data_IF_956222553996
#
_entry.id   IF_956222553996
#
_cell.length_a   1.000
_cell.length_b   1.000
_cell.length_c   1.000
_cell.angle_alpha   90.00
_cell.angle_beta   90.00
_cell.angle_gamma   90.00
#
_symmetry.space_group_name_H-M   'P 1'
#
loop_
_entity.id
_entity.type
_entity.pdbx_description
1 polymer ?
#
# COMPACT_ATOMS: atom_id res chain seq x y z
N UNK A 1 -4.78 -8.73 -18.79
CA UNK A 1 -5.45 -9.96 -18.95
C UNK A 1 -7.70 -9.90 -18.94
N UNK A 2 -7.85 -10.64 -19.32
CA UNK A 2 -9.01 -10.66 -18.89
C UNK A 2 -9.02 -11.87 -17.61
N UNK A 3 -10.36 -12.06 -17.13
CA UNK A 3 -10.36 -12.95 -16.04
C UNK A 3 -11.97 -12.70 -15.78
N UNK A 4 -11.96 -13.86 -15.38
CA UNK A 4 -13.96 -13.97 -14.97
C UNK A 4 -14.09 -14.43 -13.61
N UNK A 5 -15.30 -13.68 -12.87
CA UNK A 5 -15.28 -13.30 -11.56
C UNK A 5 -16.30 -14.85 -11.06
N UNK A 6 -15.87 -15.58 -10.79
CA UNK A 6 -16.77 -16.48 -10.25
C UNK A 6 -17.18 -16.51 -8.87
N UNK A 7 -18.74 -16.46 -8.70
CA UNK A 7 -19.29 -16.43 -7.26
C UNK A 7 -19.98 -16.95 -7.16
N UNK A 8 -20.24 -17.48 -5.92
CA UNK A 8 -20.94 -18.81 -4.90
C UNK A 8 -21.17 -17.90 -3.80
N UNK A 9 -22.86 -18.70 -3.91
CA UNK A 9 -23.56 -18.36 -2.74
C UNK A 9 -23.91 -19.54 -1.85
N UNK A 10 -23.79 -19.57 -0.57
CA UNK A 10 -23.70 -21.14 -0.22
C UNK A 10 -23.77 -20.58 1.67
N UNK A 11 -23.87 -21.73 2.61
CA UNK A 11 -23.32 -21.39 3.68
C UNK A 11 -21.81 -21.05 4.95
N UNK A 12 -22.20 -21.02 5.62
CA UNK A 12 -20.69 -20.78 6.48
C UNK A 12 -20.10 -21.94 6.24
N UNK A 13 -20.57 -23.26 6.50
CA UNK A 13 -20.45 -24.89 6.84
C UNK A 13 -19.51 -25.17 5.76
N UNK A 14 -19.82 -24.45 4.21
CA UNK A 14 -19.48 -24.97 3.29
C UNK A 14 -18.55 -24.35 2.51
N UNK A 15 -18.10 -22.75 3.44
CA UNK A 15 -16.85 -21.95 2.96
C UNK A 15 -15.64 -22.87 2.87
N UNK A 16 -15.25 -23.68 4.19
CA UNK A 16 -13.44 -24.13 3.60
C UNK A 16 -13.52 -24.97 2.18
N UNK A 17 -14.95 -26.06 2.24
CA UNK A 17 -14.72 -27.02 0.93
C UNK A 17 -14.89 -26.51 0.02
N UNK A 18 -15.79 -25.54 0.02
CA UNK A 18 -16.03 -24.71 -1.34
C UNK A 18 -14.95 -24.01 -2.02
N UNK A 19 -14.03 -23.58 -0.78
CA UNK A 19 -12.76 -22.38 -1.05
C UNK A 19 -11.28 -23.68 -1.56
N UNK A 20 -11.65 -24.92 -1.05
CA UNK A 20 -10.63 -26.26 -1.89
C UNK A 20 -10.90 -26.12 -2.96
N UNK A 21 -12.30 -26.60 -3.50
CA UNK A 21 -12.80 -26.80 -4.67
C UNK A 21 -12.57 -25.51 -5.71
N UNK A 22 -12.49 -24.53 -5.34
CA UNK A 22 -12.23 -22.72 -6.22
C UNK A 22 -10.43 -22.79 -6.16
N UNK A 23 -9.50 -23.46 -5.20
CA UNK A 23 -8.33 -23.54 -5.56
C UNK A 23 -7.91 -24.69 -6.26
N UNK A 24 -8.36 -25.77 -6.13
CA UNK A 24 -8.18 -26.88 -7.20
C UNK A 24 -7.79 -26.69 -8.68
N UNK A 25 -9.37 -25.85 -8.68
CA UNK A 25 -9.78 -25.30 -9.93
C UNK A 25 -8.50 -24.25 -10.93
N UNK A 26 -7.50 -23.71 -9.55
CA UNK A 26 -6.38 -22.34 -10.16
C UNK A 26 -6.82 -21.13 -10.02
N UNK A 27 -7.96 -20.63 -9.33
CA UNK A 27 -8.44 -19.48 -7.77
C UNK A 27 -6.84 -19.19 -7.72
N UNK A 28 -5.85 -17.91 -8.09
CA UNK A 28 -5.07 -17.61 -7.06
C UNK A 28 -5.46 -17.21 -5.84
N UNK A 29 -6.98 -16.87 -5.06
CA UNK A 29 -7.26 -16.52 -4.15
C UNK A 29 -8.46 -16.40 -4.15
N UNK A 30 -9.31 -16.65 -2.74
CA UNK A 30 -10.86 -16.13 -2.82
C UNK A 30 -11.39 -15.65 -1.60
N UNK A 31 -11.96 -14.71 -2.12
CA UNK A 31 -12.61 -13.35 -1.03
C UNK A 31 -13.87 -13.92 -0.59
N UNK A 32 -14.43 -13.96 0.68
CA UNK A 32 -15.33 -14.39 1.52
C UNK A 32 -16.17 -13.40 1.91
N UNK A 33 -17.22 -13.17 1.65
CA UNK A 33 -18.34 -11.99 2.13
C UNK A 33 -19.01 -12.69 3.41
N UNK A 34 -18.85 -12.54 4.36
CA UNK A 34 -20.24 -12.64 5.39
C UNK A 34 -20.40 -11.91 6.08
N UNK A 35 -22.27 -11.63 5.91
CA UNK A 35 -22.42 -10.23 6.65
C UNK A 35 -22.44 -10.52 8.16
N UNK A 36 -21.78 -11.53 8.82
CA UNK A 36 -21.51 -10.75 10.10
C UNK A 36 -20.24 -10.28 10.30
N UNK A 37 -19.69 -10.21 9.03
CA UNK A 37 -18.03 -8.67 9.35
C UNK A 37 -19.00 -7.57 9.02
N UNK A 38 -19.92 -7.16 9.10
CA UNK A 38 -21.13 -5.93 8.98
C UNK A 38 -21.13 -5.55 10.81
N UNK A 39 -21.13 -6.64 11.57
CA UNK A 39 -21.61 -6.35 12.57
C UNK A 39 -20.40 -6.82 13.90
N UNK A 40 -19.27 -7.01 13.25
CA UNK A 40 -18.07 -7.72 14.35
C UNK A 40 -17.22 -6.19 14.75
N UNK A 41 -17.42 -6.15 15.67
CA UNK A 41 -17.03 -4.95 16.72
C UNK A 41 -14.86 -5.01 15.97
N UNK A 42 -15.06 -3.68 15.47
CA UNK A 42 -13.24 -3.75 15.07
C UNK A 42 -13.00 -2.50 16.16
N UNK A 43 -11.73 -2.56 16.62
CA UNK A 43 -11.21 -1.63 17.58
C UNK A 43 -11.04 -0.93 16.74
N UNK A 44 -11.75 0.58 16.39
CA UNK A 44 -11.46 1.30 15.79
C UNK A 44 -10.70 2.76 16.83
N UNK A 45 -9.54 2.53 16.49
CA UNK A 45 -8.63 3.42 17.29
C UNK A 45 -8.63 4.28 16.55
N UNK A 46 -8.26 5.10 14.82
CA UNK A 46 -8.09 6.22 14.64
C UNK A 46 -9.06 6.58 13.39
N UNK A 47 -10.66 6.43 13.89
CA UNK A 47 -11.71 6.83 13.46
C UNK A 47 -12.05 6.57 11.52
N UNK A 48 -11.22 4.98 11.20
CA UNK A 48 -11.44 4.59 10.19
C UNK A 48 -13.26 4.16 9.84
N UNK A 49 -13.82 4.71 8.37
CA UNK A 49 -15.44 4.34 8.98
C UNK A 49 -15.21 3.52 7.42
N UNK A 50 -14.71 2.02 8.50
CA UNK A 50 -15.39 1.17 7.36
C UNK A 50 -16.82 1.02 6.84
N UNK A 51 -17.04 1.77 5.87
CA UNK A 51 -18.86 2.18 5.51
C UNK A 51 -18.88 0.37 4.71
N UNK A 52 -18.90 -0.30 4.74
CA UNK A 52 -19.18 -1.65 4.46
C UNK A 52 -20.73 -1.20 4.11
N UNK A 53 -21.34 -1.35 2.41
CA UNK A 53 -22.45 -0.88 2.22
C UNK A 53 -23.11 -2.87 2.48
N UNK A 54 -24.30 -2.26 3.09
CA UNK A 54 -25.07 -3.65 3.34
C UNK A 54 -25.46 -4.98 1.74
N UNK A 55 -25.51 -3.40 0.69
CA UNK A 55 -26.48 -4.29 -0.36
C UNK A 55 -24.58 -5.15 -0.89
N UNK A 56 -23.53 -5.33 -0.43
CA UNK A 56 -22.46 -5.73 -0.61
C UNK A 56 -22.34 -7.12 -0.34
N UNK A 57 -23.45 -7.79 1.02
CA UNK A 57 -23.40 -8.83 1.53
C UNK A 57 -24.84 -9.47 0.91
N UNK A 58 -25.28 -10.85 1.17
CA UNK A 58 -25.91 -11.33 1.14
C UNK A 58 -26.93 -11.31 2.46
N UNK A 59 -28.56 -11.61 1.94
CA UNK A 59 -29.09 -11.35 3.45
C UNK A 59 -29.26 -12.39 4.21
N UNK A 60 -28.53 -13.66 3.74
CA UNK A 60 -28.46 -14.83 4.22
C UNK A 60 -27.62 -15.76 3.58
N UNK A 61 -26.47 -16.29 4.75
CA UNK A 61 -25.41 -17.42 3.98
C UNK A 61 -23.97 -16.05 3.70
N UNK A 62 -23.08 -17.03 3.03
CA UNK A 62 -21.91 -16.19 2.54
C UNK A 62 -21.89 -16.12 1.25
N UNK A 63 -20.90 -15.34 0.72
CA UNK A 63 -20.65 -15.27 -0.93
C UNK A 63 -19.03 -15.48 -1.02
N UNK A 64 -18.36 -16.94 -2.02
CA UNK A 64 -17.13 -16.53 -1.93
C UNK A 64 -17.17 -16.57 -3.04
N UNK A 65 -15.79 -15.13 -3.45
CA UNK A 65 -15.60 -14.67 -4.73
C UNK A 65 -14.29 -15.48 -5.27
N UNK A 66 -14.15 -15.52 -6.20
CA UNK A 66 -12.96 -16.43 -6.81
C UNK A 66 -12.67 -15.81 -7.97
N UNK A 67 -11.17 -15.44 -8.48
CA UNK A 67 -11.04 -15.16 -10.42
C UNK A 67 -10.18 -16.27 -10.86
N UNK A 68 -10.85 -16.23 -12.13
CA UNK A 68 -10.71 -17.55 -12.98
C UNK A 68 -10.29 -16.75 -14.21
N UNK A 69 -8.85 -16.94 -15.00
CA UNK A 69 -8.40 -16.55 -16.43
C UNK A 69 -9.29 -17.16 -17.11
N UNK A 70 -9.23 -15.78 -17.91
CA UNK A 70 -10.17 -16.14 -19.28
C UNK A 70 -9.61 -17.05 -20.29
N UNK A 71 -10.10 -18.20 -20.89
CA UNK A 71 -9.28 -19.04 -21.62
C UNK A 71 -10.43 -19.72 -22.25
N UNK A 72 -10.08 -20.51 -23.07
CA UNK A 72 -10.92 -21.44 -23.93
C UNK A 72 -11.80 -22.65 -23.01
N UNK A 73 -11.28 -22.46 -21.76
CA UNK A 73 -11.73 -23.79 -21.14
C UNK A 73 -12.57 -23.66 -20.13
N UNK A 74 -12.56 -22.05 -19.51
CA UNK A 74 -13.16 -21.90 -18.45
C UNK A 74 -14.36 -22.28 -18.50
N UNK A 75 -15.46 -22.41 -19.57
CA UNK A 75 -16.81 -22.88 -19.40
C UNK A 75 -16.91 -24.69 -18.90
N UNK A 76 -15.95 -25.44 -19.25
CA UNK A 76 -15.73 -26.87 -19.01
C UNK A 76 -15.23 -26.53 -17.43
N UNK A 77 -14.04 -25.75 -17.05
CA UNK A 77 -13.89 -25.13 -15.29
C UNK A 77 -14.86 -25.53 -14.43
N UNK A 78 -16.01 -24.15 -15.36
CA UNK A 78 -16.57 -23.88 -14.39
C UNK A 78 -17.92 -24.95 -13.88
N UNK A 79 -18.26 -25.41 -15.21
CA UNK A 79 -19.09 -26.73 -15.01
C UNK A 79 -18.65 -27.73 -13.81
N UNK A 80 -16.94 -28.15 -14.51
CA UNK A 80 -16.58 -28.74 -12.88
C UNK A 80 -16.56 -28.41 -11.45
N UNK A 81 -16.49 -27.16 -11.17
CA UNK A 81 -16.37 -26.42 -9.93
C UNK A 81 -18.12 -26.88 -9.46
N UNK A 82 -18.97 -26.54 -10.39
CA UNK A 82 -20.62 -26.70 -9.87
C UNK A 82 -20.78 -28.08 -9.70
N UNK A 83 -20.31 -29.36 -10.50
CA UNK A 83 -20.32 -30.42 -10.33
C UNK A 83 -19.75 -30.88 -8.70
N UNK A 84 -18.44 -30.48 -8.66
CA UNK A 84 -17.84 -30.53 -6.80
C UNK A 84 -18.65 -30.09 -6.27
N UNK A 85 -18.78 -28.85 -6.20
CA UNK A 85 -20.21 -28.06 -5.24
C UNK A 85 -21.02 -28.67 -5.24
N UNK A 86 -21.98 -29.29 -6.23
CA UNK A 86 -22.70 -30.19 -5.76
C UNK A 86 -22.79 -31.30 -5.38
N UNK A 87 -21.45 -31.99 -5.20
CA UNK A 87 -21.10 -33.38 -4.54
C UNK A 87 -21.22 -33.43 -3.07
N UNK A 88 -20.53 -32.32 -2.50
CA UNK A 88 -20.66 -31.83 -1.20
C UNK A 88 -21.69 -32.14 -0.70
N UNK A 89 -23.18 -32.21 -1.31
CA UNK A 89 -24.39 -32.76 -0.30
C UNK A 89 -24.17 -34.21 -0.12
N UNK A 90 -23.23 -34.74 -0.91
CA UNK A 90 -23.20 -36.64 -0.28
C UNK A 90 -22.51 -36.80 0.62
N UNK A 91 -21.80 -35.62 1.32
CA UNK A 91 -21.30 -35.82 2.62
C UNK A 91 -22.17 -34.89 3.85
N UNK A 92 -23.37 -34.43 3.43
CA UNK A 92 -24.14 -34.26 4.29
C UNK A 92 -23.62 -32.62 4.75
N UNK A 93 -22.99 -31.99 3.96
CA UNK A 93 -22.71 -30.13 4.10
C UNK A 93 -23.85 -29.57 3.14
N UNK A 94 -24.61 -28.96 4.17
CA UNK A 94 -25.55 -27.91 4.02
C UNK A 94 -25.13 -26.84 3.03
N UNK A 95 -25.36 -26.82 1.50
CA UNK A 95 -25.23 -25.67 0.94
C UNK A 95 -26.15 -24.30 0.66
N UNK A 96 -27.08 -24.69 1.45
CA UNK A 96 -27.61 -23.18 1.19
C UNK A 96 -28.37 -22.84 -0.01
N UNK A 97 -28.01 -21.64 -0.01
CA UNK A 97 -28.74 -21.06 -1.61
C UNK A 97 -28.16 -21.39 -3.09
N UNK A 98 -26.97 -22.43 -2.61
CA UNK A 98 -26.52 -23.23 -3.57
C UNK A 98 -25.81 -22.54 -5.03
N UNK A 99 -26.00 -20.84 -5.06
CA UNK A 99 -26.23 -20.26 -6.09
C UNK A 99 -24.55 -19.94 -7.05
N UNK A 100 -24.42 -20.34 -8.64
CA UNK A 100 -23.17 -20.09 -8.93
C UNK A 100 -23.19 -19.06 -9.94
N UNK A 101 -22.68 -18.17 -9.57
CA UNK A 101 -22.94 -17.29 -11.27
C UNK A 101 -21.09 -16.79 -11.74
N UNK A 102 -21.60 -16.12 -12.61
CA UNK A 102 -19.94 -15.80 -13.86
C UNK A 102 -20.51 -14.44 -14.02
N UNK A 103 -19.41 -13.77 -13.65
CA UNK A 103 -19.45 -12.03 -14.20
C UNK A 103 -18.41 -12.24 -14.90
N UNK A 104 -18.57 -11.72 -16.40
CA UNK A 104 -16.65 -11.37 -16.61
C UNK A 104 -16.68 -9.50 -16.17
N UNK A 105 -15.67 -9.85 -15.59
CA UNK A 105 -14.84 -9.01 -15.28
C UNK A 105 -13.75 -8.23 -16.22
N UNK A 106 -13.90 -7.24 -16.80
CA UNK A 106 -12.79 -6.44 -17.29
C UNK A 106 -11.85 -5.74 -16.61
N UNK A 107 -10.57 -6.22 -16.58
CA UNK A 107 -9.31 -5.10 -16.18
C UNK A 107 -9.51 -4.56 -15.45
N UNK A 108 -10.20 -3.48 -16.36
CA UNK A 108 -10.31 -2.14 -16.14
C UNK A 108 -11.28 -1.57 -15.04
N UNK A 109 -12.44 -2.97 -14.85
CA UNK A 109 -13.28 -2.25 -14.39
C UNK A 109 -13.17 -2.92 -12.47
N UNK A 110 -12.24 -3.96 -12.62
CA UNK A 110 -11.53 -4.23 -11.13
C UNK A 110 -10.27 -3.66 -10.76
N UNK A 111 -9.55 -3.06 -11.76
CA UNK A 111 -8.67 -1.56 -11.55
C UNK A 111 -9.57 -0.41 -10.69
N UNK A 112 -10.65 -0.05 -11.34
CA UNK A 112 -11.31 0.92 -10.79
C UNK A 112 -12.69 0.86 -9.12
N UNK A 113 -12.59 -0.23 -9.52
CA UNK A 113 -13.67 -0.45 -8.34
C UNK A 113 -13.34 -0.22 -6.98
N UNK A 114 -11.99 -0.20 -6.32
CA UNK A 114 -11.34 0.27 -5.62
C UNK A 114 -11.88 1.88 -5.37
N UNK A 115 -11.20 2.49 -6.49
CA UNK A 115 -11.21 3.89 -6.57
C UNK A 115 -12.84 4.76 -6.27
N UNK A 116 -13.80 4.25 -6.12
CA UNK A 116 -14.99 4.75 -5.54
C UNK A 116 -14.72 4.28 -3.97
N UNK A 117 -14.23 3.58 -3.03
CA UNK A 117 -13.54 3.52 -1.51
C UNK A 117 -12.68 4.56 -1.51
N UNK A 118 -11.72 4.97 -2.42
CA UNK A 118 -10.57 6.04 -2.41
C UNK A 118 -11.42 7.24 -2.45
N UNK A 119 -10.83 7.53 -0.82
CA UNK A 119 -11.48 9.23 -0.75
C UNK A 119 -9.88 10.26 -0.09
N UNK A 120 -9.83 11.04 -0.16
CA UNK A 120 -9.02 11.90 0.20
C UNK A 120 -8.81 11.31 1.98
N UNK A 121 -7.65 11.45 2.19
CA UNK A 121 -7.32 11.54 3.89
C UNK A 121 -6.28 12.30 4.51
N UNK A 122 -6.67 12.89 5.55
CA UNK A 122 -5.59 13.89 6.40
C UNK A 122 -4.92 12.47 7.00
N UNK A 123 -3.45 12.95 6.45
CA UNK A 123 -2.68 11.84 7.28
C UNK A 123 -1.07 12.67 8.04
N UNK A 124 -0.89 14.05 7.77
CA UNK A 124 -0.48 14.60 8.60
C UNK A 124 -1.45 16.26 9.31
N UNK A 125 -0.67 16.67 10.03
CA UNK A 125 -0.90 17.83 10.42
C UNK A 125 -1.53 18.65 9.18
N UNK A 126 -0.59 18.82 8.32
CA UNK A 126 -0.72 19.78 7.23
C UNK A 126 -1.46 18.80 5.84
N UNK A 127 -0.69 17.34 5.66
CA UNK A 127 -0.85 16.46 4.52
C UNK A 127 -2.06 15.71 4.28
N UNK A 128 -2.74 16.20 3.04
CA UNK A 128 -3.67 15.22 2.73
C UNK A 128 -3.57 14.57 1.49
N UNK A 129 -3.68 13.21 1.20
CA UNK A 129 -3.67 12.55 0.25
C UNK A 129 -5.31 12.54 -0.61
N UNK A 130 -5.29 13.12 -1.44
CA UNK A 130 -6.27 12.88 -2.26
C UNK A 130 -6.30 11.93 -3.90
N UNK A 131 -7.08 11.11 -4.15
CA UNK A 131 -7.32 10.68 -5.24
C UNK A 131 -7.12 11.55 -6.58
N UNK A 132 -6.80 11.27 -7.94
CA UNK A 132 -6.37 12.28 -8.63
C UNK A 132 -7.67 12.62 -9.70
N UNK A 133 -8.78 11.48 -9.38
CA UNK A 133 -9.87 11.66 -10.50
C UNK A 133 -10.78 12.19 -9.12
N UNK A 134 -10.46 12.59 -7.85
CA UNK A 134 -11.37 13.29 -7.23
C UNK A 134 -11.20 14.82 -6.98
N UNK A 135 -12.27 15.72 -7.08
CA UNK A 135 -12.00 16.78 -6.94
C UNK A 135 -12.07 18.12 -6.03
N UNK A 136 -10.92 17.31 -5.32
CA UNK A 136 -10.70 17.89 -3.75
C UNK A 136 -9.89 19.03 -3.60
N UNK A 137 -10.44 20.10 -2.95
CA UNK A 137 -9.83 21.45 -2.49
C UNK A 137 -9.65 21.44 -1.16
N UNK A 138 -8.03 22.19 -0.79
CA UNK A 138 -8.16 22.45 0.44
C UNK A 138 -9.11 23.23 1.57
N UNK A 139 -9.45 22.26 2.41
CA UNK A 139 -10.48 23.24 3.31
C UNK A 139 -9.34 24.08 4.06
N UNK A 140 -8.31 24.07 4.37
CA UNK A 140 -7.57 24.72 5.39
C UNK A 140 -6.36 25.78 4.37
N UNK A 141 -6.12 27.14 4.86
CA UNK A 141 -5.10 27.90 4.04
C UNK A 141 -3.76 26.83 4.39
N UNK A 142 -3.29 26.35 5.48
CA UNK A 142 -2.20 25.46 5.63
C UNK A 142 -2.35 24.02 5.08
N UNK A 143 -3.55 23.80 4.50
CA UNK A 143 -3.36 22.25 3.77
C UNK A 143 -2.64 22.19 2.43
N UNK A 144 -2.07 21.23 2.56
CA UNK A 144 -1.12 20.46 1.29
C UNK A 144 -1.90 19.21 1.04
N UNK A 145 -2.43 19.36 -0.23
CA UNK A 145 -2.87 18.62 -1.00
C UNK A 145 -1.85 17.58 -2.19
N UNK A 146 -1.91 16.49 -1.76
CA UNK A 146 -1.06 15.63 -2.77
C UNK A 146 -2.29 14.58 -3.11
N UNK A 147 -2.05 14.62 -4.55
CA UNK A 147 -3.08 13.98 -5.47
C UNK A 147 -2.24 13.04 -6.16
N UNK A 148 -2.99 11.75 -5.59
CA UNK A 148 -2.24 10.41 -6.47
C UNK A 148 -3.26 9.53 -7.45
N UNK A 149 -2.68 8.77 -8.51
CA UNK A 149 -3.23 7.75 -8.95
C UNK A 149 -1.76 6.68 -8.35
N UNK A 150 -2.22 6.03 -7.99
CA UNK A 150 -0.68 5.10 -7.26
C UNK A 150 -0.76 3.84 -8.35
N UNK A 151 -2.00 3.76 -9.11
CA UNK A 151 -2.25 2.53 -9.95
C UNK A 151 -1.94 1.41 -9.28
N UNK A 152 -0.97 1.15 -9.80
CA UNK A 152 -0.42 -0.56 -9.72
C UNK A 152 0.74 -0.72 -8.85
N UNK A 153 1.28 0.70 -8.79
CA UNK A 153 2.60 0.70 -7.39
C UNK A 153 2.03 0.86 -6.37
N UNK A 154 3.14 0.44 -5.09
CA UNK A 154 3.17 0.28 -4.15
C UNK A 154 2.61 1.82 -3.28
N UNK A 155 2.32 1.76 -2.52
CA UNK A 155 2.15 3.84 -1.82
C UNK A 155 1.04 4.37 -2.25
N UNK A 156 -0.35 3.61 -1.83
CA UNK A 156 -1.59 4.36 -1.84
C UNK A 156 -1.38 5.76 -1.22
N UNK A 157 -0.83 5.82 0.03
CA UNK A 157 -0.85 6.88 0.57
C UNK A 157 -1.20 7.21 2.28
N UNK A 158 -2.08 6.24 2.05
CA UNK A 158 -2.63 6.24 3.63
C UNK A 158 -2.73 5.13 4.23
N UNK A 159 -1.55 3.84 3.86
CA UNK A 159 -1.08 2.76 4.62
C UNK A 159 -0.54 3.57 5.69
N UNK A 160 -0.24 2.39 7.08
CA UNK A 160 -0.36 3.36 8.34
C UNK A 160 1.76 3.68 8.40
N UNK A 161 2.25 3.01 7.70
CA UNK A 161 3.64 3.43 6.73
C UNK A 161 3.93 4.58 6.69
N UNK A 162 2.99 4.45 5.44
CA UNK A 162 3.19 6.16 4.80
C UNK A 162 2.73 7.27 5.62
N UNK A 163 1.40 6.62 6.01
CA UNK A 163 1.51 7.92 7.26
C UNK A 163 2.49 8.38 8.33
N UNK A 164 3.24 7.19 8.99
CA UNK A 164 4.69 7.51 9.70
C UNK A 164 5.34 8.46 8.98
N UNK A 165 5.56 7.97 7.72
CA UNK A 165 6.95 8.39 7.01
C UNK A 165 6.21 10.22 6.82
N UNK A 166 5.08 10.20 5.73
CA UNK A 166 4.98 11.48 5.81
C UNK A 166 4.84 12.68 7.39
N UNK A 167 4.26 12.27 8.77
CA UNK A 167 4.34 12.88 9.82
C UNK A 167 5.91 12.81 10.06
N UNK A 168 6.77 12.10 10.18
CA UNK A 168 8.28 12.15 10.21
C UNK A 168 9.00 13.64 9.33
N UNK A 169 8.10 13.52 7.92
CA UNK A 169 8.64 14.37 6.44
C UNK A 169 8.58 15.75 7.43
N UNK A 170 6.98 16.13 7.63
CA UNK A 170 6.54 17.15 8.29
C UNK A 170 7.31 17.59 9.33
N UNK A 171 7.65 17.11 10.42
CA UNK A 171 8.15 17.50 11.62
C UNK A 171 9.96 17.81 11.49
N UNK A 172 10.15 17.04 10.24
CA UNK A 172 11.91 17.18 10.49
C UNK A 172 12.09 17.53 9.20
N UNK A 173 11.56 18.02 8.24
CA UNK A 173 12.20 18.09 7.04
C UNK A 173 12.42 20.17 6.92
N UNK A 174 13.15 20.49 6.31
CA UNK A 174 13.92 21.68 6.44
C UNK A 174 13.80 22.51 4.91
N UNK A 175 13.48 24.43 4.62
CA UNK A 175 13.49 24.50 3.84
C UNK A 175 14.39 24.34 2.65
N UNK A 176 14.55 24.23 1.33
CA UNK A 176 15.40 23.77 0.47
C UNK A 176 16.17 22.72 0.82
N UNK A 177 15.99 21.84 1.60
CA UNK A 177 16.48 20.42 1.81
C UNK A 177 16.50 19.59 0.50
N UNK A 178 17.50 18.95 0.45
CA UNK A 178 18.13 18.28 -0.56
C UNK A 178 17.48 16.82 -0.38
N UNK A 179 16.86 15.32 -0.94
CA UNK A 179 16.27 14.78 -0.35
C UNK A 179 16.05 13.90 -1.36
N UNK A 180 16.66 12.39 -0.51
CA UNK A 180 16.02 11.37 -1.43
C UNK A 180 15.56 10.06 -0.95
N UNK A 181 14.64 10.12 -1.57
CA UNK A 181 13.07 8.94 -1.65
C UNK A 181 13.30 7.71 -2.34
N UNK A 182 14.24 6.46 -1.20
CA UNK A 182 14.70 5.53 -1.94
C UNK A 182 13.15 4.05 -1.57
N UNK A 183 12.83 3.58 -3.04
CA UNK A 183 11.99 2.87 -3.24
C UNK A 183 10.69 3.79 -3.01
N UNK A 184 10.45 4.49 -4.18
CA UNK A 184 9.61 5.83 -4.04
C UNK A 184 8.33 5.25 -4.10
N UNK A 185 7.90 3.71 -4.99
CA UNK A 185 6.65 3.07 -5.35
C UNK A 185 6.18 4.34 -6.21
N UNK A 186 4.57 5.24 -5.55
CA UNK A 186 3.84 5.70 -6.04
C UNK A 186 4.18 7.24 -6.84
N UNK A 187 5.66 7.49 -5.64
CA UNK A 187 6.45 8.70 -5.55
C UNK A 187 5.63 9.79 -4.30
N UNK A 188 5.08 9.19 -3.58
CA UNK A 188 4.06 9.97 -2.42
C UNK A 188 5.29 10.44 -1.73
N UNK A 189 6.04 10.28 -1.48
CA UNK A 189 6.71 10.42 -0.07
C UNK A 189 7.82 11.48 -0.57
N UNK A 190 8.26 11.46 -1.96
CA UNK A 190 8.76 12.60 -2.22
C UNK A 190 8.21 13.72 -2.51
N UNK A 191 6.92 13.85 -3.19
CA UNK A 191 5.58 14.88 -3.56
C UNK A 191 5.63 15.43 -2.30
N UNK A 192 5.28 14.61 -1.11
CA UNK A 192 5.30 15.40 0.47
C UNK A 192 6.40 16.15 1.01
N UNK A 193 7.99 15.36 0.31
CA UNK A 193 9.08 15.76 0.47
C UNK A 193 8.89 17.69 0.30
N UNK A 194 8.96 17.49 -1.30
CA UNK A 194 8.47 19.03 -2.28
C UNK A 194 7.61 19.98 -1.95
N UNK A 195 6.42 19.60 -1.78
CA UNK A 195 5.41 20.11 -1.04
C UNK A 195 5.77 20.78 0.44
N UNK A 196 6.16 20.05 0.92
CA UNK A 196 6.94 20.64 2.75
C UNK A 196 8.20 21.32 2.67
N UNK A 197 8.46 21.45 1.50
CA UNK A 197 9.86 22.43 1.05
C UNK A 197 10.79 22.20 0.59
N UNK A 198 11.33 20.91 0.55
CA UNK A 198 12.52 20.46 -0.33
C UNK A 198 13.23 20.88 -1.44
N UNK A 199 14.65 21.32 -1.57
CA UNK A 199 15.19 22.30 -2.59
C UNK A 199 15.21 21.12 -3.77
N UNK A 200 15.06 20.14 -3.62
CA UNK A 200 15.38 18.90 -4.59
C UNK A 200 15.32 18.01 -4.04
N UNK A 201 14.89 16.75 -4.79
CA UNK A 201 14.16 15.18 -4.39
C UNK A 201 14.34 14.54 -5.41
N UNK A 202 14.89 12.83 -5.13
CA UNK A 202 16.10 12.54 -5.91
C UNK A 202 14.92 11.27 -5.75
N UNK A 203 14.08 10.72 -6.33
CA UNK A 203 13.23 9.33 -5.89
C UNK A 203 13.43 8.20 -6.86
N UNK A 204 13.61 7.36 -6.04
CA UNK A 204 14.14 6.35 -6.78
C UNK A 204 13.67 4.99 -6.51
N UNK A 205 13.27 4.19 -7.58
CA UNK A 205 12.78 2.70 -7.61
C UNK A 205 13.66 1.56 -8.63
N UNK A 206 13.21 0.11 -8.07
CA UNK A 206 13.88 -0.48 -8.73
C UNK A 206 13.30 -1.56 -9.81
N UNK A 207 11.51 -1.19 -9.75
CA UNK A 207 10.85 -1.57 -10.29
C UNK A 207 10.57 -0.18 -11.61
N UNK A 208 10.67 -0.96 -12.87
CA UNK A 208 10.32 -0.04 -13.66
C UNK A 208 9.16 1.23 -13.44
N UNK A 209 7.65 0.08 -13.42
CA UNK A 209 5.73 0.47 -13.20
C UNK A 209 5.68 1.16 -11.91
N UNK A 210 6.50 0.97 -11.19
CA UNK A 210 6.71 2.17 -9.57
C UNK A 210 7.35 3.59 -10.48
N UNK A 211 8.80 3.53 -11.07
CA UNK A 211 9.71 4.99 -11.63
C UNK A 211 8.21 5.06 -12.83
N UNK A 212 7.63 4.62 -13.85
CA UNK A 212 6.66 5.51 -14.28
C UNK A 212 5.38 5.53 -13.54
N UNK A 213 4.91 4.87 -12.44
CA UNK A 213 3.89 5.82 -11.25
C UNK A 213 4.47 6.90 -10.52
N UNK A 214 5.38 7.26 -10.54
CA UNK A 214 6.20 7.99 -9.64
C UNK A 214 6.23 9.26 -10.35
N UNK A 215 6.58 9.34 -11.76
CA UNK A 215 6.55 10.31 -12.77
C UNK A 215 5.72 10.78 -13.27
N UNK A 216 4.42 10.06 -13.36
CA UNK A 216 3.20 10.48 -13.48
C UNK A 216 2.42 11.12 -12.36
N UNK A 217 2.58 10.73 -11.10
CA UNK A 217 2.21 11.36 -9.95
C UNK A 217 3.00 12.71 -9.71
N UNK A 218 4.16 12.74 -9.83
CA UNK A 218 5.15 14.23 -9.84
C UNK A 218 4.82 15.04 -10.67
N UNK A 219 4.25 14.79 -12.06
CA UNK A 219 3.89 15.64 -12.84
C UNK A 219 2.43 16.10 -12.38
N UNK A 220 1.51 15.07 -12.27
CA UNK A 220 0.19 15.81 -11.92
C UNK A 220 0.44 16.68 -10.36
N UNK A 221 1.23 16.43 -9.76
CA UNK A 221 1.40 17.33 -8.80
C UNK A 221 2.25 18.58 -9.17
N UNK A 222 2.75 19.21 -9.97
CA UNK A 222 3.28 19.88 -10.65
C UNK A 222 4.55 20.42 -10.29
N UNK A 223 4.81 18.70 -9.59
CA UNK A 223 6.75 19.12 -9.15
C UNK A 223 7.26 18.48 -9.48
N UNK A 224 7.70 18.29 -10.84
CA UNK A 224 8.78 17.87 -11.57
C UNK A 224 9.86 18.76 -11.98
N UNK A 225 9.92 20.39 -11.41
CA UNK A 225 11.27 20.88 -11.00
C UNK A 225 12.15 20.57 -9.94
N UNK A 226 11.09 20.06 -9.37
CA UNK A 226 12.11 19.88 -7.68
C UNK A 226 12.55 18.22 -7.59
N UNK A 227 11.42 17.58 -8.16
CA UNK A 227 11.62 15.83 -7.91
C UNK A 227 11.76 15.37 -9.24
N UNK A 228 13.02 14.73 -9.13
CA UNK A 228 13.47 13.96 -10.25
C UNK A 228 13.20 12.39 -10.00
N UNK A 229 12.71 11.47 -10.66
CA UNK A 229 12.40 10.55 -10.64
C UNK A 229 12.98 9.20 -11.98
N UNK A 230 14.14 8.28 -11.15
CA UNK A 230 14.77 7.58 -11.83
C UNK A 230 14.73 6.06 -11.38
N UNK A 231 15.44 5.20 -12.41
CA UNK A 231 15.42 4.16 -12.05
C UNK A 231 16.89 3.46 -10.93
N UNK A 232 16.39 3.05 -9.69
CA UNK A 232 18.49 2.38 -8.95
C UNK A 232 17.89 1.34 -8.24
N UNK A 233 18.71 0.42 -7.52
CA UNK A 233 19.19 -0.43 -6.82
C UNK A 233 19.24 0.41 -6.03
N UNK A 234 18.48 0.77 -4.42
CA UNK A 234 18.80 1.68 -3.51
C UNK A 234 19.36 2.50 -3.70
N UNK A 235 20.77 2.60 -2.62
CA UNK A 235 21.43 3.59 -3.21
C UNK A 235 23.13 3.64 -3.86
N UNK A 236 22.68 2.17 -4.69
CA UNK A 236 23.62 2.09 -5.84
C UNK A 236 23.80 3.41 -6.47
N UNK A 237 25.08 3.76 -6.99
CA UNK A 237 25.43 4.73 -7.99
C UNK A 237 25.07 5.53 -7.50
N UNK A 238 24.19 5.89 -6.12
CA UNK A 238 23.87 7.59 -5.94
C UNK A 238 25.72 8.01 -5.44
N UNK A 239 25.45 9.37 -6.20
CA UNK A 239 26.66 10.27 -6.03
C UNK A 239 26.19 11.45 -5.43
N UNK A 240 27.03 12.13 -4.12
CA UNK A 240 26.96 13.21 -3.50
C UNK A 240 26.21 13.26 -1.78
N UNK A 241 25.57 13.91 -1.51
CA UNK A 241 25.53 14.13 0.18
C UNK A 241 23.58 14.49 -0.28
N UNK A 242 22.90 14.25 0.98
CA UNK A 242 21.71 14.03 0.98
C UNK A 242 21.48 15.16 2.67
N UNK A 243 20.46 15.77 2.57
CA UNK A 243 20.51 16.71 3.93
C UNK A 243 19.47 15.64 5.04
N UNK A 244 18.38 15.01 3.70
CA UNK A 244 17.72 13.70 4.50
C UNK A 244 17.25 12.59 3.31
N UNK A 245 17.31 11.30 4.11
CA UNK A 245 17.03 9.63 3.13
C UNK A 245 15.51 9.88 3.94
N UNK A 246 14.57 9.32 3.09
CA UNK A 246 13.19 8.84 3.40
C UNK A 246 13.40 7.37 2.88
N UNK A 247 12.81 6.06 3.33
CA UNK A 247 12.57 5.01 2.80
C UNK A 247 11.60 4.03 3.63
N UNK A 248 10.32 3.86 2.92
CA UNK A 248 9.26 2.61 2.97
C UNK A 248 9.20 1.59 2.58
N UNK A 249 10.49 0.70 2.97
CA UNK A 249 10.66 -0.29 2.36
C UNK A 249 10.43 -1.51 3.21
N UNK A 250 11.18 -3.00 3.07
CA UNK A 250 11.49 -4.11 3.76
C UNK A 250 12.31 -4.15 5.14
N UNK A 251 11.95 -4.33 6.25
CA UNK A 251 13.00 -3.80 7.49
C UNK A 251 14.64 -4.74 6.82
N UNK A 252 14.93 -5.83 6.77
CA UNK A 252 15.84 -6.49 5.55
C UNK A 252 16.31 -5.76 4.91
N UNK A 253 15.58 -5.08 3.60
CA UNK A 253 16.13 -4.09 3.04
C UNK A 253 17.23 -2.90 3.18
N UNK A 254 15.71 -2.43 4.61
CA UNK A 254 16.79 -1.03 5.05
C UNK A 254 17.88 -1.46 5.46
N UNK A 255 17.85 -2.84 6.19
CA UNK A 255 19.79 -2.82 7.29
C UNK A 255 20.72 -3.29 6.16
N UNK A 256 20.37 -3.80 4.72
CA UNK A 256 20.79 -3.63 3.70
C UNK A 256 21.97 -2.52 3.59
N UNK A 257 21.00 -1.43 3.42
CA UNK A 257 21.37 -0.10 2.83
C UNK A 257 22.40 0.73 3.79
N UNK A 258 22.19 0.57 5.35
CA UNK A 258 22.35 1.36 6.48
C UNK A 258 23.41 1.73 6.13
N UNK A 259 24.64 1.18 6.09
CA UNK A 259 26.00 1.84 6.04
C UNK A 259 26.40 2.82 4.93
N UNK A 260 25.72 2.27 3.20
CA UNK A 260 25.41 3.40 2.54
C UNK A 260 25.05 4.55 2.28
N UNK A 261 23.49 4.13 3.13
CA UNK A 261 23.26 5.45 3.97
C UNK A 261 23.39 6.04 4.74
N UNK A 262 23.86 6.17 5.49
CA UNK A 262 25.35 6.66 6.74
C UNK A 262 26.44 7.65 5.75
N UNK A 263 27.15 7.08 4.60
CA UNK A 263 28.05 7.64 3.68
C UNK A 263 27.19 8.90 2.74
N UNK A 264 25.76 8.90 2.53
CA UNK A 264 25.32 9.44 1.73
C UNK A 264 24.10 10.56 2.22
N UNK A 265 23.98 10.82 3.90
CA UNK A 265 23.52 11.69 4.90
C UNK A 265 24.54 12.33 5.18
N UNK A 266 24.44 14.16 4.68
CA UNK A 266 25.79 14.62 5.30
C UNK A 266 25.55 15.10 6.90
N UNK A 267 26.49 15.17 7.51
CA UNK A 267 26.91 14.69 8.94
C UNK A 267 25.54 16.10 9.74
N UNK A 268 25.38 15.51 10.28
CA UNK A 268 23.85 16.70 11.00
C UNK A 268 22.21 15.81 10.22
N UNK A 269 22.84 15.78 9.26
CA UNK A 269 21.56 15.06 8.00
C UNK A 269 20.60 13.75 8.76
N UNK A 270 19.48 13.62 7.91
CA UNK A 270 18.51 12.38 8.40
C UNK A 270 18.44 11.45 7.74
N UNK A 271 18.06 10.30 8.46
CA UNK A 271 17.16 8.74 7.58
C UNK A 271 16.03 9.17 8.20
N UNK A 272 14.89 8.81 7.48
CA UNK A 272 13.47 8.10 8.19
C UNK A 272 13.03 6.87 7.30
N UNK A 273 13.31 5.88 8.25
CA UNK A 273 12.71 4.62 7.50
C UNK A 273 11.47 4.10 8.51
N UNK A 274 10.62 3.47 7.28
CA UNK A 274 9.57 3.10 7.83
C UNK A 274 9.00 1.84 7.15
N UNK A 275 7.96 1.08 6.95
CA UNK A 275 8.19 -0.60 6.20
C UNK A 275 8.30 -1.55 7.35
N UNK A 276 8.69 -1.31 8.44
CA UNK A 276 9.25 -1.85 9.18
C UNK A 276 7.82 -2.78 9.89
N UNK A 277 7.85 -4.00 10.49
CA UNK A 277 6.46 -4.67 11.26
C UNK A 277 7.74 -4.62 12.83
N UNK A 278 6.91 -4.60 13.66
CA UNK A 278 6.81 -4.17 14.99
C UNK A 278 7.76 -4.92 15.41
N UNK A 279 8.07 -6.43 15.48
CA UNK A 279 8.71 -7.55 16.01
C UNK A 279 10.14 -7.28 15.17
N UNK A 280 9.82 -6.37 14.23
CA UNK A 280 11.85 -6.26 13.42
C UNK A 280 11.93 -5.06 13.54
N UNK A 281 11.52 -4.42 14.68
CA UNK A 281 12.44 -2.85 15.12
C UNK A 281 13.82 -2.73 15.38
N UNK A 282 13.93 -3.93 16.44
CA UNK A 282 14.94 -3.72 16.80
C UNK A 282 16.45 -4.25 16.00
N UNK A 283 15.85 -5.04 15.01
CA UNK A 283 17.07 -5.30 14.06
C UNK A 283 17.08 -4.06 13.22
N UNK A 284 16.63 -3.34 12.44
CA UNK A 284 16.43 -1.86 11.76
C UNK A 284 17.33 -1.00 12.68
N UNK A 285 16.83 -1.28 14.15
CA UNK A 285 17.57 -0.06 15.46
C UNK A 285 18.54 -0.46 15.12
N UNK A 286 19.11 -1.29 15.44
CA UNK A 286 20.36 -1.78 15.35
C UNK A 286 21.50 -1.41 14.65
N UNK A 287 21.27 -1.76 13.20
CA UNK A 287 21.74 -1.43 12.13
C UNK A 287 21.92 -0.77 12.05
N UNK A 288 20.89 0.93 12.22
CA UNK A 288 21.60 1.78 11.84
C UNK A 288 22.55 2.40 13.17
N UNK A 289 22.06 2.15 14.31
CA UNK A 289 23.60 2.54 15.37
C UNK A 289 24.65 1.94 15.00
N UNK A 290 24.54 1.02 14.58
CA UNK A 290 26.11 -0.26 14.31
C UNK A 290 26.83 0.80 12.84
N UNK A 291 25.75 1.22 11.84
CA UNK A 291 26.35 2.15 10.92
C UNK A 291 26.71 3.51 11.17
N UNK A 292 26.69 4.05 12.55
CA UNK A 292 27.10 5.47 13.25
C UNK A 292 25.70 6.37 13.35
N UNK A 293 24.67 6.02 13.15
CA UNK A 293 23.41 7.41 13.24
C UNK A 293 22.47 6.69 14.86
N UNK A 294 22.57 8.28 15.12
CA UNK A 294 21.73 8.33 16.77
C UNK A 294 20.46 8.19 16.10
N UNK A 295 19.71 7.73 16.84
CA UNK A 295 17.98 7.16 17.56
C UNK A 295 17.33 8.90 17.75
N UNK A 296 16.78 9.36 16.83
CA UNK A 296 16.03 10.75 17.65
C UNK A 296 14.75 10.51 17.70
N UNK A 297 13.74 9.33 16.60
CA UNK A 297 12.60 9.33 17.08
C UNK A 297 12.20 7.87 17.01
N UNK A 298 11.43 6.85 17.56
CA UNK A 298 10.65 5.61 16.94
C UNK A 298 8.94 5.82 17.57
N UNK A 299 8.67 5.99 16.15
CA UNK A 299 7.01 5.90 16.13
C UNK A 299 5.98 4.83 16.10
N UNK A 300 5.38 4.70 16.16
CA UNK A 300 4.86 3.24 16.03
C UNK A 300 3.38 3.81 15.69
N UNK A 301 2.53 2.85 14.46
CA UNK A 301 0.88 2.84 14.66
C UNK A 301 0.71 1.41 13.97
N UNK A 302 -0.47 1.50 14.86
CA UNK A 302 -0.67 -0.65 14.51
C UNK A 302 0.79 -1.34 15.13
N UNK A 303 0.74 -2.24 13.89
CA UNK A 303 1.87 -3.07 13.85
C UNK A 303 3.31 -2.86 13.08
N UNK A 304 3.04 -1.11 13.05
CA UNK A 304 4.18 -1.00 11.91
C UNK A 304 5.05 0.11 12.89
N UNK A 305 6.13 0.76 12.38
CA UNK A 305 7.51 0.95 12.70
C UNK A 305 7.71 2.11 12.01
N UNK A 306 7.71 3.32 12.56
CA UNK A 306 9.22 4.00 11.67
C UNK A 306 10.14 4.57 12.66
N UNK A 307 11.41 5.04 12.00
CA UNK A 307 12.58 5.49 12.73
C UNK A 307 13.25 6.07 11.82
N UNK A 308 13.68 7.63 12.75
CA UNK A 308 14.41 8.36 12.39
C UNK A 308 15.45 8.53 13.43
N UNK A 309 16.71 8.97 12.60
CA UNK A 309 17.94 8.55 13.18
C UNK A 309 18.77 9.94 12.25
N UNK A 310 19.60 10.41 13.13
CA UNK A 310 20.28 12.01 12.56
C UNK A 310 22.05 11.22 12.83
N UNK A 311 22.49 11.71 11.69
CA UNK A 311 24.02 11.56 11.30
C UNK A 311 24.79 12.37 12.16
N UNK A 312 25.84 12.15 13.18
CA UNK A 312 26.49 12.60 13.89
C UNK A 312 27.11 13.84 13.36
N UNK A 313 26.75 15.33 13.73
CA UNK A 313 27.50 16.43 13.33
C UNK A 313 29.00 16.41 13.53
N UNK A 314 30.10 16.72 12.34
CA UNK A 314 31.53 16.55 12.41
C UNK A 314 32.46 17.33 13.45
N UNK A 315 32.96 17.28 14.00
CA UNK A 315 33.60 18.25 15.13
C UNK A 315 34.90 18.81 14.59
#
# INVERSE_FOLDING_TARGET
MKWSEICIHTTQEAVEPVSHILHEAGAGGVVIEDRADLYRERETKFGEIFQLSADDYPEEGVLLKAYLPLNSFLGDTVEEIKQAISQLQQYNIDLGAHEVTLNEVDEEEWATAWKKYYKPVKVGERITIAPSWENYKAVADEEIVVELDPGMAFGTGTHPTTVLCIQALEKYIKAGERVIDVGTGSGVLAIAAEKLGAGSVNAIDLDEVAVEAAGRNVEWNNSSQTVSVSKANLLDHVSGTYDMIVANILAEVIVEMTDSAYKAVRPGGLIIVSGIIKAKREMVKSSLIQAGFLITEITEMEDWTAIAAARPEEE
#
